data_IF_532776688363
#
_entry.id   IF_532776688363
#
_cell.length_a   1.000
_cell.length_b   1.000
_cell.length_c   1.000
_cell.angle_alpha   90.00
_cell.angle_beta   90.00
_cell.angle_gamma   90.00
#
_symmetry.space_group_name_H-M   'P 1'
#
loop_
_entity.id
_entity.type
_entity.pdbx_description
1 polymer ?
#
# COMPACT_ATOMS: atom_id res chain seq x y z
N UNK A 1 41.35 15.48 15.42
CA UNK A 1 40.42 14.56 15.83
C UNK A 1 39.55 14.01 14.91
N UNK A 2 39.54 12.64 14.75
CA UNK A 2 39.02 12.29 13.11
C UNK A 2 37.77 12.26 14.08
N UNK A 3 36.75 12.48 13.54
CA UNK A 3 35.27 12.44 13.74
C UNK A 3 34.86 11.50 13.17
N UNK A 4 34.07 9.94 13.47
CA UNK A 4 33.98 8.44 13.31
C UNK A 4 32.55 8.87 12.95
N UNK A 5 32.76 8.86 11.20
CA UNK A 5 31.70 9.07 10.07
C UNK A 5 30.82 7.77 10.02
N UNK A 6 31.23 6.78 10.74
CA UNK A 6 30.26 5.54 11.49
C UNK A 6 29.23 5.11 11.62
N UNK A 7 28.60 6.48 12.25
CA UNK A 7 27.28 6.21 13.31
C UNK A 7 25.84 6.97 11.80
N UNK A 8 25.91 5.50 10.52
CA UNK A 8 24.83 6.02 10.09
C UNK A 8 23.57 5.47 11.02
N UNK A 9 23.08 6.54 11.63
CA UNK A 9 21.58 5.85 12.20
C UNK A 9 20.63 5.23 11.39
N UNK A 10 20.35 3.65 11.74
CA UNK A 10 19.09 3.38 10.59
C UNK A 10 17.78 3.97 10.39
N UNK A 11 17.74 3.65 8.80
CA UNK A 11 16.31 4.50 8.40
C UNK A 11 15.08 4.81 9.17
N UNK A 12 15.22 3.64 10.19
CA UNK A 12 14.12 3.49 10.82
C UNK A 12 13.87 4.65 12.04
N UNK A 13 14.84 5.53 11.72
CA UNK A 13 14.31 6.39 13.25
C UNK A 13 14.15 7.97 12.82
N UNK A 14 14.03 7.90 11.19
CA UNK A 14 13.41 9.53 10.96
C UNK A 14 12.25 9.48 10.48
N UNK A 15 11.45 10.20 10.68
CA UNK A 15 10.17 10.54 10.83
C UNK A 15 9.68 10.67 9.08
N UNK A 16 9.22 9.53 9.03
CA UNK A 16 8.52 9.91 7.38
C UNK A 16 9.00 8.64 6.40
N UNK A 17 10.48 8.06 6.66
CA UNK A 17 11.25 7.24 5.85
C UNK A 17 10.91 6.03 6.47
N UNK A 18 9.16 5.15 5.56
CA UNK A 18 9.53 3.52 6.20
C UNK A 18 10.87 2.74 5.25
N UNK A 19 11.50 2.07 6.15
CA UNK A 19 12.54 1.12 5.55
C UNK A 19 11.43 -0.05 4.83
N UNK A 20 10.18 -0.18 5.61
CA UNK A 20 9.52 -1.39 4.32
C UNK A 20 8.83 -0.82 3.15
N UNK A 21 9.18 0.66 2.92
CA UNK A 21 8.89 1.03 1.41
C UNK A 21 10.45 0.99 0.51
N UNK A 22 11.51 0.62 1.15
CA UNK A 22 12.42 0.06 0.36
C UNK A 22 12.36 -0.64 -0.60
N UNK A 23 12.52 -0.66 -1.91
CA UNK A 23 12.88 -1.99 -2.96
C UNK A 23 13.68 -2.98 -2.01
N UNK A 24 13.25 -4.12 -2.34
CA UNK A 24 13.58 -5.81 -1.47
C UNK A 24 14.26 -5.81 -2.09
N UNK A 25 15.17 -5.44 -2.83
CA UNK A 25 16.57 -5.87 -3.40
C UNK A 25 17.75 -5.02 -2.90
N UNK A 26 17.32 -4.09 -2.47
CA UNK A 26 17.82 -2.78 -1.59
C UNK A 26 17.71 -2.89 -0.19
N UNK A 27 16.90 -3.70 0.49
CA UNK A 27 16.61 -4.32 1.91
C UNK A 27 18.04 -4.44 2.10
N UNK A 28 19.28 -4.31 3.19
CA UNK A 28 20.33 -4.98 4.14
C UNK A 28 21.52 -4.16 3.07
N UNK A 29 21.78 -3.58 2.23
CA UNK A 29 23.16 -3.10 1.64
C UNK A 29 23.36 -2.27 2.29
N UNK A 30 22.94 -1.55 3.74
CA UNK A 30 23.49 -1.02 4.36
C UNK A 30 23.65 0.63 4.39
N UNK A 31 24.62 0.79 3.30
CA UNK A 31 25.19 2.02 2.83
C UNK A 31 24.14 3.02 1.89
N UNK A 32 23.93 4.24 2.67
CA UNK A 32 23.37 4.81 2.06
C UNK A 32 24.07 5.96 1.86
N UNK A 33 23.98 6.52 0.53
CA UNK A 33 24.35 7.42 -0.03
C UNK A 33 23.88 9.17 -0.69
N UNK A 34 24.30 10.43 -0.15
CA UNK A 34 23.86 11.66 -0.39
C UNK A 34 23.45 11.89 -1.72
N UNK A 35 22.31 12.52 -1.89
CA UNK A 35 22.08 12.66 -3.31
C UNK A 35 21.23 13.78 -2.80
N UNK A 36 20.71 14.65 -4.83
CA UNK A 36 20.31 15.24 -4.56
C UNK A 36 18.83 14.95 -5.63
N UNK A 37 17.37 15.62 -5.44
CA UNK A 37 16.59 14.97 -6.07
C UNK A 37 15.63 15.91 -5.68
N UNK A 38 14.35 16.18 -6.85
CA UNK A 38 13.02 17.14 -7.11
C UNK A 38 12.03 16.40 -6.70
N UNK A 39 11.05 16.97 -5.90
CA UNK A 39 9.58 16.68 -6.03
C UNK A 39 8.92 16.79 -7.10
N UNK A 40 8.74 15.39 -7.66
CA UNK A 40 7.80 15.37 -8.41
C UNK A 40 6.57 16.52 -8.89
N UNK A 41 5.81 17.14 -7.62
CA UNK A 41 4.72 17.49 -7.59
C UNK A 41 4.61 18.85 -6.98
N UNK A 42 5.61 19.36 -6.78
CA UNK A 42 6.46 20.64 -6.73
C UNK A 42 7.67 21.25 -7.06
N UNK A 43 8.09 20.57 -7.67
CA UNK A 43 9.52 20.62 -8.25
C UNK A 43 10.66 21.36 -7.42
N UNK A 44 10.81 21.26 -5.84
CA UNK A 44 11.87 21.53 -5.20
C UNK A 44 12.80 20.52 -5.02
N UNK A 45 14.08 20.84 -4.97
CA UNK A 45 14.98 20.30 -5.06
C UNK A 45 15.51 20.10 -3.36
N UNK A 46 16.00 18.81 -3.32
CA UNK A 46 16.26 19.11 -1.34
C UNK A 46 17.22 17.79 -1.78
N UNK A 47 18.60 17.68 -0.77
CA UNK A 47 19.36 16.62 -0.14
C UNK A 47 18.21 15.47 0.12
N UNK A 48 18.85 14.31 -0.22
CA UNK A 48 18.33 13.18 0.18
C UNK A 48 19.40 11.63 0.45
N UNK A 49 19.13 11.23 1.32
CA UNK A 49 19.92 9.60 1.14
C UNK A 49 19.12 8.85 0.72
N UNK A 50 19.94 8.10 -0.15
CA UNK A 50 19.05 6.83 -0.93
C UNK A 50 20.09 5.55 -0.66
N UNK A 51 19.33 4.18 -1.31
CA UNK A 51 19.98 3.76 -1.17
C UNK A 51 21.02 3.07 -2.88
N UNK A 52 22.05 2.81 -2.92
CA UNK A 52 23.05 2.70 -4.35
C UNK A 52 21.42 1.99 -5.32
N UNK A 53 21.22 2.68 -6.37
CA UNK A 53 20.41 2.16 -7.57
C UNK A 53 19.12 3.30 -7.36
N UNK A 54 18.21 3.56 -5.87
CA UNK A 54 16.88 4.46 -5.79
C UNK A 54 17.49 5.86 -6.77
N UNK A 55 15.96 5.90 -7.26
CA UNK A 55 15.91 7.35 -7.75
C UNK A 55 15.86 8.50 -6.70
N UNK A 56 16.79 9.26 -7.01
CA UNK A 56 16.57 10.63 -6.35
C UNK A 56 15.43 10.84 -6.06
N UNK A 57 14.53 11.45 -7.08
CA UNK A 57 13.95 12.34 -7.68
C UNK A 57 12.52 11.62 -6.76
N UNK A 58 12.33 9.97 -6.43
CA UNK A 58 11.56 9.38 -6.37
C UNK A 58 11.43 9.43 -4.39
N UNK A 59 12.37 9.66 -3.99
CA UNK A 59 13.06 9.80 -2.22
C UNK A 59 12.39 11.21 -2.35
N UNK A 60 12.76 12.43 -2.72
CA UNK A 60 12.64 13.62 -2.49
C UNK A 60 11.63 13.90 -2.75
N UNK A 61 10.46 13.06 -3.67
CA UNK A 61 8.95 13.21 -3.66
C UNK A 61 8.51 12.90 -2.19
N UNK A 62 8.42 11.60 -2.31
CA UNK A 62 8.34 10.74 -1.08
C UNK A 62 8.65 11.68 0.67
N UNK A 63 9.31 12.36 0.44
CA UNK A 63 9.90 13.01 1.88
C UNK A 63 9.35 14.48 1.61
N UNK A 64 8.99 15.02 0.62
CA UNK A 64 8.76 16.16 0.52
C UNK A 64 7.38 16.88 1.36
N UNK A 65 7.31 17.74 1.55
CA UNK A 65 6.42 18.13 2.69
C UNK A 65 5.16 19.39 2.05
N UNK A 66 5.60 19.02 0.73
CA UNK A 66 3.88 19.93 -0.03
C UNK A 66 2.83 18.96 0.46
N UNK A 67 1.74 19.79 0.02
CA UNK A 67 0.50 18.98 -0.27
C UNK A 67 -0.18 17.77 -0.72
N UNK A 68 0.50 17.89 -2.21
CA UNK A 68 0.56 16.92 -3.26
C UNK A 68 1.06 15.75 -2.46
N UNK A 69 2.92 15.92 -2.30
CA UNK A 69 3.66 14.72 -1.45
C UNK A 69 2.75 14.40 -0.55
N UNK A 70 2.01 14.96 0.67
CA UNK A 70 2.12 14.42 2.01
C UNK A 70 0.28 13.75 1.88
N UNK A 71 -0.86 14.13 0.80
CA UNK A 71 -1.26 13.46 0.38
C UNK A 71 -1.36 12.03 -0.19
N UNK A 72 -0.52 12.11 -1.13
CA UNK A 72 -0.46 10.64 -1.92
C UNK A 72 0.62 9.49 -1.16
N UNK A 73 1.34 10.09 0.25
CA UNK A 73 1.96 9.51 1.20
C UNK A 73 1.00 8.76 2.22
N UNK A 74 0.21 9.40 2.23
CA UNK A 74 -1.01 9.44 2.90
C UNK A 74 -2.14 8.16 2.64
N UNK A 75 -2.31 8.39 1.40
CA UNK A 75 -2.79 7.08 0.68
C UNK A 75 -1.89 6.19 0.18
N UNK A 76 -1.04 6.11 -0.06
CA UNK A 76 -0.11 4.84 0.34
C UNK A 76 -0.03 4.36 1.31
N UNK A 77 -0.08 5.09 2.65
CA UNK A 77 -0.07 4.57 3.57
C UNK A 77 -1.25 3.91 4.25
N UNK A 78 -2.34 4.28 3.34
CA UNK A 78 -3.87 3.67 3.74
C UNK A 78 -3.88 2.41 2.99
N UNK A 79 -3.55 2.36 1.56
CA UNK A 79 -3.42 0.99 0.53
C UNK A 79 -2.97 0.05 1.20
N UNK A 80 -1.55 0.78 2.16
CA UNK A 80 -0.49 -0.69 2.84
C UNK A 80 -1.14 -1.20 3.63
N UNK A 81 -2.14 -0.30 4.75
CA UNK A 81 -2.47 -0.75 5.80
C UNK A 81 -3.83 -1.55 5.42
N UNK A 82 -4.42 -1.33 4.74
CA UNK A 82 -5.66 -2.44 3.91
C UNK A 82 -4.85 -3.27 3.36
N UNK A 83 -3.74 -3.85 2.80
CA UNK A 83 -3.30 -4.78 1.86
C UNK A 83 -3.67 -5.45 2.83
N UNK A 84 -2.09 -5.08 4.15
CA UNK A 84 -1.61 -6.07 5.63
C UNK A 84 -2.65 -6.13 6.33
N UNK A 85 -3.65 -5.79 6.13
CA UNK A 85 -5.39 -6.19 6.84
C UNK A 85 -5.81 -7.29 5.89
N UNK A 86 -6.02 -7.34 4.86
CA UNK A 86 -6.43 -8.61 4.05
C UNK A 86 -5.84 -9.81 3.72
N UNK A 87 -4.17 -9.22 4.45
CA UNK A 87 -3.38 -10.90 4.59
C UNK A 87 -3.85 -11.25 5.69
N UNK A 88 -3.78 -10.89 6.81
CA UNK A 88 -4.60 -11.20 7.87
C UNK A 88 -5.46 -12.17 7.43
N UNK A 89 -6.54 -11.15 6.66
CA UNK A 89 -8.29 -11.80 6.63
C UNK A 89 -8.52 -13.32 5.53
N UNK A 90 -7.79 -13.02 4.60
CA UNK A 90 -8.21 -14.23 3.57
C UNK A 90 -6.52 -14.95 3.78
N UNK A 91 -6.35 -15.66 5.01
CA UNK A 91 -5.48 -16.86 5.31
C UNK A 91 -5.83 -18.18 4.79
N UNK A 92 -6.96 -18.10 4.15
CA UNK A 92 -7.74 -19.55 3.59
C UNK A 92 -7.72 -19.95 2.00
N UNK A 93 -7.38 -18.79 1.54
CA UNK A 93 -7.15 -18.85 -0.25
C UNK A 93 -5.38 -18.86 -0.31
N UNK A 94 -5.35 -19.06 -1.85
CA UNK A 94 -3.95 -19.32 -2.18
C UNK A 94 -3.39 -18.15 -2.30
N UNK A 95 -2.12 -17.83 -2.08
CA UNK A 95 -1.36 -17.05 -2.26
C UNK A 95 -1.52 -16.42 -3.15
N UNK A 96 -1.87 -16.78 -4.87
CA UNK A 96 -1.48 -16.17 -6.04
C UNK A 96 -3.33 -15.35 -6.19
N UNK A 97 -4.03 -15.97 -5.59
CA UNK A 97 -5.03 -14.96 -5.53
C UNK A 97 -5.46 -13.94 -4.76
N UNK A 98 -5.12 -14.05 -3.38
CA UNK A 98 -4.97 -12.97 -2.83
C UNK A 98 -4.05 -12.15 -2.96
N UNK A 99 -2.88 -12.25 -3.66
CA UNK A 99 -2.05 -11.29 -4.04
C UNK A 99 -2.90 -10.62 -5.56
N UNK A 100 -3.69 -11.20 -6.08
CA UNK A 100 -4.60 -10.92 -7.09
C UNK A 100 -5.65 -9.79 -6.71
N UNK A 101 -5.90 -10.13 -5.48
CA UNK A 101 -7.45 -9.02 -4.82
C UNK A 101 -6.88 -8.31 -4.42
N UNK A 102 -6.15 -8.25 -4.02
CA UNK A 102 -4.56 -7.00 -3.31
C UNK A 102 -4.41 -6.01 -4.38
N UNK A 103 -4.28 -6.48 -5.50
CA UNK A 103 -3.92 -5.17 -6.29
C UNK A 103 -4.46 -4.05 -7.12
N UNK A 104 -6.02 -4.75 -6.64
CA UNK A 104 -7.07 -4.03 -7.22
C UNK A 104 -7.48 -2.81 -6.04
N UNK A 105 -6.77 -2.77 -4.70
CA UNK A 105 -7.01 -1.95 -3.67
C UNK A 105 -6.54 -0.65 -4.12
N UNK A 106 -5.45 -0.20 -4.94
CA UNK A 106 -5.07 1.00 -5.36
C UNK A 106 -6.27 1.23 -6.22
N UNK A 107 -6.09 0.76 -7.83
CA UNK A 107 -7.35 1.55 -8.15
C UNK A 107 -8.46 1.91 -7.66
N UNK A 108 -9.00 1.42 -6.94
CA UNK A 108 -10.73 1.63 -5.83
C UNK A 108 -9.63 2.68 -5.26
N UNK A 109 -9.11 3.04 -4.50
CA UNK A 109 -8.32 3.93 -3.74
C UNK A 109 -8.22 5.56 -4.21
N UNK A 110 -8.24 4.95 -5.49
CA UNK A 110 -7.42 6.11 -6.74
C UNK A 110 -8.68 6.32 -7.33
N UNK A 111 -9.92 6.22 -7.23
CA UNK A 111 -11.02 6.25 -7.52
C UNK A 111 -10.95 5.78 -9.13
N UNK A 112 -10.55 5.25 -9.46
CA UNK A 112 -10.64 4.48 -11.33
C UNK A 112 -11.50 3.63 -11.02
N UNK A 113 -11.67 2.57 -10.01
CA UNK A 113 -12.71 1.74 -10.06
C UNK A 113 -13.98 2.52 -8.88
N UNK A 114 -15.02 2.31 -8.75
CA UNK A 114 -15.65 2.79 -7.96
C UNK A 114 -15.71 1.52 -6.47
N UNK A 115 -16.11 0.29 -7.16
CA UNK A 115 -15.54 -0.98 -5.98
C UNK A 115 -15.37 -2.13 -6.47
N UNK A 116 -15.14 -3.06 -6.63
CA UNK A 116 -14.59 -4.78 -7.05
C UNK A 116 -15.34 -5.51 -6.15
N UNK A 117 -16.32 -6.65 -6.85
CA UNK A 117 -16.19 -7.59 -5.99
C UNK A 117 -16.08 -9.51 -6.24
N UNK A 118 -15.48 -9.70 -5.59
CA UNK A 118 -14.83 -11.12 -5.38
C UNK A 118 -15.81 -12.17 -5.05
N UNK A 119 -16.46 -13.24 -6.17
CA UNK A 119 -17.09 -14.19 -5.48
C UNK A 119 -15.74 -15.41 -5.22
N UNK A 120 -15.53 -16.16 -4.20
CA UNK A 120 -14.70 -16.95 -4.04
C UNK A 120 -15.15 -17.91 -4.12
N UNK A 121 -16.75 -18.59 -3.89
CA UNK A 121 -17.39 -19.61 -3.49
C UNK A 121 -19.14 -19.61 -3.47
N UNK A 122 -19.58 -20.23 -2.94
CA UNK A 122 -21.13 -20.09 -3.11
C UNK A 122 -21.28 -19.37 -1.90
N UNK A 123 -20.73 -18.69 -0.79
CA UNK A 123 -21.08 -18.47 1.03
C UNK A 123 -20.03 -17.10 0.62
N UNK A 124 -19.31 -17.01 0.04
CA UNK A 124 -17.67 -15.93 0.01
C UNK A 124 -18.09 -14.65 -0.32
N UNK A 125 -18.03 -13.63 -0.19
CA UNK A 125 -17.41 -12.56 -1.40
C UNK A 125 -16.65 -12.04 -0.64
N UNK A 126 -15.52 -11.19 -1.65
CA UNK A 126 -14.77 -10.01 -0.77
C UNK A 126 -15.34 -8.77 -1.62
N UNK A 127 -15.64 -7.50 -1.18
CA UNK A 127 -15.61 -6.58 -1.87
C UNK A 127 -14.72 -5.14 -1.25
N UNK A 128 -14.29 -4.64 -2.17
CA UNK A 128 -13.32 -3.31 -1.94
C UNK A 128 -13.97 -2.26 -2.43
N UNK A 129 -14.19 -1.54 -1.52
CA UNK A 129 -14.92 -0.25 -1.73
C UNK A 129 -14.18 0.87 -0.91
N UNK A 130 -14.25 1.99 -1.78
CA UNK A 130 -14.21 3.17 -0.55
C UNK A 130 -15.30 3.89 0.03
N UNK A 131 -15.23 3.76 1.62
CA UNK A 131 -15.98 4.08 1.96
C UNK A 131 -15.25 5.49 2.88
N UNK A 132 -16.14 6.26 2.80
CA UNK A 132 -15.66 8.14 3.28
C UNK A 132 -14.10 8.28 3.24
N UNK A 133 -13.81 8.30 2.18
CA UNK A 133 -12.75 8.33 1.44
C UNK A 133 -11.79 7.57 1.71
N UNK A 134 -11.64 6.14 2.45
CA UNK A 134 -11.26 5.51 2.36
C UNK A 134 -11.28 3.73 2.10
N UNK A 135 -10.45 3.34 0.91
CA UNK A 135 -10.79 1.88 0.62
C UNK A 135 -10.61 0.98 1.76
N UNK A 136 -11.94 0.19 1.88
CA UNK A 136 -12.35 -0.73 2.92
C UNK A 136 -12.15 -2.03 2.14
N UNK A 137 -11.70 -3.11 2.85
CA UNK A 137 -12.18 -4.72 2.17
C UNK A 137 -12.74 -5.29 3.08
N UNK A 138 -14.14 -5.90 2.75
CA UNK A 138 -15.55 -6.18 3.31
C UNK A 138 -15.39 -8.03 3.03
N UNK A 139 -15.06 -8.76 3.64
CA UNK A 139 -15.35 -10.02 3.74
C UNK A 139 -16.76 -10.61 3.87
N UNK A 140 -17.39 -10.88 3.37
CA UNK A 140 -19.49 -11.36 3.80
C UNK A 140 -19.27 -12.52 3.40
N UNK A 141 -19.64 -13.37 4.37
CA UNK A 141 -20.32 -14.62 4.72
C UNK A 141 -21.64 -14.37 4.24
N UNK A 142 -22.23 -15.27 3.26
CA UNK A 142 -23.71 -15.27 2.88
C UNK A 142 -23.91 -16.94 3.66
N UNK A 143 -24.81 -17.33 4.69
CA UNK A 143 -25.17 -18.42 5.34
C UNK A 143 -25.84 -19.48 3.77
N UNK A 144 -25.37 -20.36 2.96
CA UNK A 144 -26.03 -20.96 2.02
C UNK A 144 -27.70 -21.36 1.82
N UNK A 145 -28.26 -21.34 3.14
CA UNK A 145 -29.99 -22.03 3.86
C UNK A 145 -30.48 -20.97 2.82
N UNK A 146 -30.02 -19.57 2.29
CA UNK A 146 -31.46 -19.21 1.45
C UNK A 146 -31.45 -19.14 0.01
N UNK A 147 -30.86 -20.43 -0.50
CA UNK A 147 -30.87 -20.51 -1.98
C UNK A 147 -32.37 -21.52 -2.04
N UNK A 148 -32.73 -22.51 -0.94
CA UNK A 148 -34.02 -23.38 -1.44
C UNK A 148 -35.04 -22.56 -1.28
N UNK A 149 -35.27 -21.22 -0.59
CA UNK A 149 -36.32 -20.49 -0.56
C UNK A 149 -37.05 -19.23 -2.03
N UNK A 150 -35.84 -19.36 -2.88
CA UNK A 150 -36.38 -18.77 -3.68
C UNK A 150 -36.42 -20.00 -5.40
N UNK A 151 -36.64 -20.73 -5.38
CA UNK A 151 -37.23 -22.50 -5.89
C UNK A 151 -38.70 -22.32 -5.64
N UNK A 152 -39.56 -21.75 -4.80
CA UNK A 152 -40.98 -21.97 -4.34
C UNK A 152 -41.95 -21.06 -4.61
N UNK A 153 -41.56 -19.88 -5.48
CA UNK A 153 -42.31 -19.08 -6.49
C UNK A 153 -42.26 -19.33 -7.77
N UNK A 154 -42.81 -20.00 -8.03
CA UNK A 154 -43.44 -20.44 -10.05
C UNK A 154 -44.94 -20.26 -9.41
N UNK A 155 -45.52 -19.16 -10.06
CA UNK A 155 -46.94 -18.82 -10.31
C UNK A 155 -47.29 -17.43 -10.07
#
# INVERSE_FOLDING_TARGET
MAKDINKIEPITKKKGVRYEDAPEDLKGTGEMIDSQGDCAYCGQSRFVKIFPGEDPNTVATRECECSEARQERELQNTIHAVKKGMDKRLKNISDDLRESIKSWVEPVARYELDSIAVKLDASTIIKIVNKKDKPTCIVSKHDVLEIDEMDGVTE
#
